data_IF_568284705910
#
_entry.id   IF_568284705910
#
_cell.length_a   1.000
_cell.length_b   1.000
_cell.length_c   1.000
_cell.angle_alpha   90.00
_cell.angle_beta   90.00
_cell.angle_gamma   90.00
#
_symmetry.space_group_name_H-M   'P 1'
#
loop_
_entity.id
_entity.type
_entity.pdbx_description
1 polymer ?
#
# COMPACT_ATOMS: atom_id res chain seq x y z
N UNK A 1 16.99 -44.22 -1.68
CA UNK A 1 15.58 -44.09 -1.13
C UNK A 1 14.80 -42.97 -1.78
N UNK A 2 14.78 -41.79 -1.10
CA UNK A 2 14.18 -40.48 -1.59
C UNK A 2 13.58 -39.62 -0.45
N UNK A 3 12.42 -40.09 -0.02
CA UNK A 3 11.57 -39.43 0.99
C UNK A 3 12.02 -38.37 1.99
N UNK A 4 11.04 -37.62 2.43
CA UNK A 4 11.27 -36.55 3.35
C UNK A 4 12.07 -36.95 4.57
N UNK A 5 11.49 -37.80 5.44
CA UNK A 5 12.20 -38.21 6.65
C UNK A 5 13.71 -38.39 6.52
N UNK A 6 14.17 -38.96 5.42
CA UNK A 6 15.60 -39.16 5.26
C UNK A 6 16.26 -37.86 4.82
N UNK A 7 15.61 -37.13 3.91
CA UNK A 7 16.15 -35.87 3.44
C UNK A 7 16.54 -35.01 4.64
N UNK A 8 15.59 -34.81 5.55
CA UNK A 8 15.81 -34.02 6.76
C UNK A 8 17.15 -34.36 7.37
N UNK A 9 17.46 -35.65 7.38
CA UNK A 9 18.71 -36.12 7.94
C UNK A 9 19.83 -35.89 6.94
N UNK A 10 19.53 -36.14 5.66
CA UNK A 10 20.48 -35.94 4.58
C UNK A 10 21.14 -34.58 4.75
N UNK A 11 20.39 -33.67 5.37
CA UNK A 11 20.85 -32.31 5.62
C UNK A 11 22.09 -32.28 6.52
N UNK A 12 21.98 -32.99 7.65
CA UNK A 12 23.02 -33.03 8.67
C UNK A 12 24.43 -33.58 8.44
N UNK A 13 24.60 -34.62 7.63
CA UNK A 13 25.93 -35.15 7.48
C UNK A 13 26.79 -34.39 6.47
N UNK A 14 28.08 -34.33 6.80
CA UNK A 14 29.18 -33.68 6.09
C UNK A 14 29.35 -33.69 4.56
N UNK A 15 28.80 -34.65 3.81
CA UNK A 15 29.02 -34.57 2.37
C UNK A 15 28.03 -33.59 1.76
N UNK A 16 28.53 -32.44 1.29
CA UNK A 16 27.70 -31.40 0.70
C UNK A 16 26.85 -31.93 -0.46
N UNK A 17 27.33 -32.97 -1.13
CA UNK A 17 26.62 -33.59 -2.24
C UNK A 17 25.28 -34.13 -1.73
N UNK A 18 25.27 -34.54 -0.46
CA UNK A 18 24.07 -35.07 0.20
C UNK A 18 23.44 -34.03 1.13
N UNK A 19 23.97 -32.81 1.07
CA UNK A 19 23.45 -31.70 1.85
C UNK A 19 22.65 -30.87 0.85
N UNK A 20 23.08 -30.95 -0.42
CA UNK A 20 22.42 -30.24 -1.50
C UNK A 20 21.10 -30.96 -1.71
N UNK A 21 21.20 -32.23 -2.06
CA UNK A 21 20.03 -33.10 -2.29
C UNK A 21 18.97 -32.86 -1.22
N UNK A 22 19.44 -32.76 0.02
CA UNK A 22 18.57 -32.56 1.16
C UNK A 22 17.57 -31.42 1.11
N UNK A 23 18.05 -30.18 1.19
CA UNK A 23 17.14 -29.04 1.15
C UNK A 23 16.39 -29.02 -0.16
N UNK A 24 17.11 -29.21 -1.27
CA UNK A 24 16.49 -29.24 -2.60
C UNK A 24 15.29 -30.16 -2.58
N UNK A 25 15.49 -31.39 -2.09
CA UNK A 25 14.40 -32.35 -2.03
C UNK A 25 13.22 -31.79 -1.25
N UNK A 26 13.45 -31.36 -0.02
CA UNK A 26 12.34 -30.83 0.75
C UNK A 26 11.84 -29.49 0.23
N UNK A 27 12.60 -28.86 -0.68
CA UNK A 27 12.12 -27.61 -1.23
C UNK A 27 10.89 -27.98 -2.06
N UNK A 28 11.08 -28.73 -3.16
CA UNK A 28 9.93 -29.09 -3.99
C UNK A 28 8.91 -29.92 -3.24
N UNK A 29 9.27 -31.17 -2.99
CA UNK A 29 8.40 -32.10 -2.29
C UNK A 29 7.44 -31.35 -1.37
N UNK A 30 8.01 -30.41 -0.61
CA UNK A 30 7.23 -29.62 0.32
C UNK A 30 6.86 -28.27 -0.25
N UNK A 31 6.47 -28.24 -1.52
CA UNK A 31 6.09 -26.97 -2.14
C UNK A 31 4.63 -26.68 -1.86
N UNK A 32 3.75 -27.40 -2.55
CA UNK A 32 2.33 -27.16 -2.42
C UNK A 32 1.49 -28.31 -1.87
N UNK A 33 1.71 -28.69 -0.62
CA UNK A 33 0.88 -29.74 -0.05
C UNK A 33 0.47 -29.41 1.38
N UNK A 34 1.33 -28.69 2.11
CA UNK A 34 1.05 -28.28 3.48
C UNK A 34 1.16 -29.36 4.55
N UNK A 35 1.39 -30.59 4.12
CA UNK A 35 1.53 -31.70 5.06
C UNK A 35 3.01 -32.03 5.20
N UNK A 36 3.73 -31.91 4.09
CA UNK A 36 5.16 -32.18 4.11
C UNK A 36 5.83 -31.04 4.88
N UNK A 37 5.07 -29.97 5.13
CA UNK A 37 5.58 -28.83 5.88
C UNK A 37 5.49 -29.21 7.33
N UNK A 38 4.36 -29.81 7.70
CA UNK A 38 4.13 -30.27 9.06
C UNK A 38 5.32 -31.15 9.36
N UNK A 39 5.46 -32.20 8.56
CA UNK A 39 6.53 -33.19 8.69
C UNK A 39 7.88 -32.54 8.96
N UNK A 40 8.43 -31.89 7.94
CA UNK A 40 9.73 -31.24 8.06
C UNK A 40 9.82 -30.47 9.37
N UNK A 41 8.73 -29.80 9.73
CA UNK A 41 8.67 -29.01 10.96
C UNK A 41 8.85 -29.92 12.15
N UNK A 42 7.85 -30.76 12.39
CA UNK A 42 7.90 -31.68 13.52
C UNK A 42 9.05 -32.69 13.37
N UNK A 43 9.85 -32.51 12.32
CA UNK A 43 10.99 -33.38 12.08
C UNK A 43 12.28 -32.62 12.40
N UNK A 44 12.15 -31.34 12.68
CA UNK A 44 13.29 -30.51 13.01
C UNK A 44 14.14 -30.09 11.82
N UNK A 45 13.53 -30.06 10.64
CA UNK A 45 14.24 -29.67 9.43
C UNK A 45 14.49 -28.19 9.37
N UNK A 46 13.64 -27.43 10.07
CA UNK A 46 13.76 -25.98 10.14
C UNK A 46 15.20 -25.65 10.51
N UNK A 47 15.56 -26.02 11.74
CA UNK A 47 16.88 -25.80 12.29
C UNK A 47 18.00 -26.22 11.37
N UNK A 48 17.95 -27.47 10.93
CA UNK A 48 18.99 -28.00 10.07
C UNK A 48 19.30 -27.07 8.91
N UNK A 49 18.29 -26.80 8.08
CA UNK A 49 18.45 -25.92 6.93
C UNK A 49 18.96 -24.54 7.32
N UNK A 50 18.51 -24.01 8.47
CA UNK A 50 18.91 -22.69 8.94
C UNK A 50 20.43 -22.53 9.04
N UNK A 51 21.12 -23.58 9.44
CA UNK A 51 22.57 -23.53 9.56
C UNK A 51 23.17 -23.52 8.16
N UNK A 52 23.06 -24.66 7.47
CA UNK A 52 23.57 -24.86 6.12
C UNK A 52 23.84 -23.60 5.32
N UNK A 53 23.08 -22.53 5.60
CA UNK A 53 23.26 -21.24 4.91
C UNK A 53 24.69 -20.74 5.10
N UNK A 54 25.28 -21.10 6.25
CA UNK A 54 26.65 -20.73 6.59
C UNK A 54 27.61 -21.48 5.70
N UNK A 55 27.14 -22.58 5.13
CA UNK A 55 27.93 -23.43 4.24
C UNK A 55 28.71 -22.71 3.15
N UNK A 56 29.86 -23.29 2.74
CA UNK A 56 30.77 -22.78 1.71
C UNK A 56 30.36 -23.09 0.26
N UNK A 57 29.33 -23.92 0.06
CA UNK A 57 28.90 -24.24 -1.29
C UNK A 57 27.60 -23.50 -1.65
N UNK A 58 27.66 -22.68 -2.71
CA UNK A 58 26.53 -21.88 -3.18
C UNK A 58 25.27 -22.72 -3.33
N UNK A 59 25.43 -23.94 -3.81
CA UNK A 59 24.29 -24.83 -3.98
C UNK A 59 23.68 -25.21 -2.64
N UNK A 60 24.51 -25.61 -1.69
CA UNK A 60 23.99 -25.96 -0.37
C UNK A 60 23.44 -24.68 0.24
N UNK A 61 23.70 -23.56 -0.43
CA UNK A 61 23.22 -22.25 0.00
C UNK A 61 21.87 -21.97 -0.67
N UNK A 62 21.80 -22.22 -1.97
CA UNK A 62 20.57 -22.03 -2.72
C UNK A 62 19.55 -22.98 -2.13
N UNK A 63 19.93 -24.25 -2.12
CA UNK A 63 19.11 -25.34 -1.62
C UNK A 63 18.41 -25.02 -0.30
N UNK A 64 19.19 -24.67 0.71
CA UNK A 64 18.63 -24.36 2.00
C UNK A 64 17.72 -23.14 1.92
N UNK A 65 18.20 -22.11 1.21
CA UNK A 65 17.44 -20.88 1.05
C UNK A 65 16.03 -21.13 0.52
N UNK A 66 15.94 -21.78 -0.64
CA UNK A 66 14.65 -22.07 -1.23
C UNK A 66 13.80 -22.94 -0.32
N UNK A 67 14.34 -24.11 0.01
CA UNK A 67 13.64 -25.06 0.86
C UNK A 67 12.93 -24.29 1.97
N UNK A 68 13.63 -23.32 2.55
CA UNK A 68 13.06 -22.52 3.63
C UNK A 68 11.93 -21.64 3.14
N UNK A 69 12.16 -20.93 2.03
CA UNK A 69 11.17 -20.03 1.44
C UNK A 69 9.86 -20.75 1.23
N UNK A 70 9.94 -21.94 0.65
CA UNK A 70 8.76 -22.73 0.40
C UNK A 70 8.16 -23.28 1.68
N UNK A 71 9.02 -23.83 2.54
CA UNK A 71 8.55 -24.40 3.80
C UNK A 71 7.70 -23.45 4.62
N UNK A 72 8.05 -22.18 4.58
CA UNK A 72 7.33 -21.17 5.32
C UNK A 72 6.08 -20.65 4.63
N UNK A 73 6.16 -20.47 3.32
CA UNK A 73 5.04 -19.94 2.56
C UNK A 73 3.69 -20.29 3.16
N UNK A 74 3.00 -19.27 3.63
CA UNK A 74 1.68 -19.44 4.18
C UNK A 74 1.64 -20.52 5.26
N UNK A 75 2.20 -20.21 6.42
CA UNK A 75 2.23 -21.13 7.56
C UNK A 75 2.72 -20.36 8.78
N UNK A 76 1.79 -19.87 9.59
CA UNK A 76 2.16 -19.13 10.78
C UNK A 76 3.24 -19.87 11.56
N UNK A 77 2.99 -21.15 11.80
CA UNK A 77 3.92 -22.00 12.53
C UNK A 77 5.36 -21.88 12.07
N UNK A 78 5.68 -22.59 10.98
CA UNK A 78 7.00 -22.62 10.39
C UNK A 78 7.69 -21.26 10.37
N UNK A 79 6.90 -20.21 10.24
CA UNK A 79 7.46 -18.86 10.26
C UNK A 79 8.04 -18.64 11.66
N UNK A 80 7.15 -18.60 12.65
CA UNK A 80 7.56 -18.40 14.04
C UNK A 80 8.82 -19.21 14.34
N UNK A 81 8.78 -20.50 14.08
CA UNK A 81 9.93 -21.34 14.35
C UNK A 81 11.16 -20.90 13.55
N UNK A 82 10.96 -20.45 12.30
CA UNK A 82 12.10 -20.03 11.51
C UNK A 82 12.90 -18.95 12.26
N UNK A 83 12.20 -18.15 13.05
CA UNK A 83 12.84 -17.12 13.84
C UNK A 83 13.49 -17.74 15.07
N UNK A 84 12.69 -18.46 15.86
CA UNK A 84 13.18 -19.12 17.05
C UNK A 84 14.48 -19.86 16.75
N UNK A 85 14.65 -20.30 15.51
CA UNK A 85 15.85 -21.04 15.11
C UNK A 85 17.00 -20.13 14.72
N UNK A 86 16.83 -18.82 14.90
CA UNK A 86 17.87 -17.88 14.53
C UNK A 86 18.05 -17.84 13.02
N UNK A 87 16.97 -17.56 12.30
CA UNK A 87 17.04 -17.52 10.85
C UNK A 87 17.01 -16.11 10.27
N UNK A 88 16.14 -15.26 10.80
CA UNK A 88 16.06 -13.90 10.32
C UNK A 88 17.45 -13.29 10.44
N UNK A 89 18.24 -13.86 11.33
CA UNK A 89 19.62 -13.42 11.57
C UNK A 89 20.54 -14.06 10.53
N UNK A 90 20.22 -15.29 10.14
CA UNK A 90 21.02 -16.01 9.18
C UNK A 90 20.73 -15.68 7.71
N UNK A 91 19.48 -15.38 7.39
CA UNK A 91 19.15 -15.06 6.02
C UNK A 91 19.84 -13.77 5.62
N UNK A 92 19.70 -12.75 6.46
CA UNK A 92 20.28 -11.44 6.21
C UNK A 92 21.82 -11.45 6.14
N UNK A 93 22.44 -12.34 6.89
CA UNK A 93 23.88 -12.45 6.90
C UNK A 93 24.40 -13.14 5.65
N UNK A 94 23.47 -13.50 4.76
CA UNK A 94 23.87 -14.15 3.53
C UNK A 94 23.75 -13.12 2.40
N UNK A 95 22.71 -12.29 2.46
CA UNK A 95 22.53 -11.26 1.43
C UNK A 95 23.72 -10.29 1.43
N UNK A 96 24.26 -10.02 2.61
CA UNK A 96 25.40 -9.11 2.76
C UNK A 96 26.65 -9.55 2.01
N UNK A 97 26.85 -10.86 1.92
CA UNK A 97 28.00 -11.37 1.20
C UNK A 97 27.60 -12.41 0.17
N UNK A 98 26.89 -11.96 -0.87
CA UNK A 98 26.48 -12.86 -1.93
C UNK A 98 26.49 -12.14 -3.27
N UNK A 99 26.85 -12.89 -4.31
CA UNK A 99 26.88 -12.35 -5.65
C UNK A 99 25.95 -13.18 -6.50
N UNK A 100 25.45 -14.27 -5.93
CA UNK A 100 24.55 -15.17 -6.63
C UNK A 100 23.13 -14.59 -6.75
N UNK A 101 22.65 -14.44 -7.98
CA UNK A 101 21.32 -13.88 -8.23
C UNK A 101 20.22 -14.78 -7.68
N UNK A 102 20.39 -16.09 -7.82
CA UNK A 102 19.40 -17.03 -7.33
C UNK A 102 19.34 -17.02 -5.80
N UNK A 103 20.51 -16.95 -5.15
CA UNK A 103 20.55 -16.92 -3.68
C UNK A 103 19.85 -15.67 -3.18
N UNK A 104 20.06 -14.57 -3.89
CA UNK A 104 19.45 -13.30 -3.53
C UNK A 104 17.93 -13.33 -3.73
N UNK A 105 17.48 -14.03 -4.77
CA UNK A 105 16.05 -14.14 -5.04
C UNK A 105 15.36 -14.96 -3.96
N UNK A 106 15.99 -16.06 -3.56
CA UNK A 106 15.43 -16.94 -2.56
C UNK A 106 15.34 -16.34 -1.16
N UNK A 107 16.46 -15.81 -0.68
CA UNK A 107 16.51 -15.20 0.64
C UNK A 107 15.50 -14.07 0.74
N UNK A 108 15.44 -13.30 -0.33
CA UNK A 108 14.55 -12.16 -0.40
C UNK A 108 13.09 -12.60 -0.46
N UNK A 109 12.82 -13.72 -1.15
CA UNK A 109 11.46 -14.23 -1.26
C UNK A 109 11.04 -14.80 0.08
N UNK A 110 12.01 -15.39 0.77
CA UNK A 110 11.82 -15.96 2.09
C UNK A 110 11.34 -14.86 3.00
N UNK A 111 12.20 -13.85 3.17
CA UNK A 111 11.90 -12.69 4.01
C UNK A 111 10.52 -12.10 3.74
N UNK A 112 10.13 -12.07 2.47
CA UNK A 112 8.83 -11.54 2.07
C UNK A 112 7.77 -12.34 2.75
N UNK A 113 7.87 -13.66 2.65
CA UNK A 113 6.88 -14.55 3.28
C UNK A 113 6.76 -14.28 4.78
N UNK A 114 7.90 -14.12 5.45
CA UNK A 114 7.89 -13.85 6.88
C UNK A 114 7.14 -12.56 7.26
N UNK A 115 7.30 -11.51 6.46
CA UNK A 115 6.66 -10.22 6.73
C UNK A 115 5.15 -10.18 6.79
N UNK A 116 4.50 -11.22 6.29
CA UNK A 116 3.04 -11.25 6.33
C UNK A 116 2.58 -11.74 7.70
N UNK A 117 3.50 -12.36 8.45
CA UNK A 117 3.18 -12.86 9.78
C UNK A 117 3.14 -11.61 10.68
N UNK A 118 1.95 -11.04 10.77
CA UNK A 118 1.73 -9.79 11.50
C UNK A 118 2.54 -9.43 12.72
N UNK A 119 3.13 -10.40 13.40
CA UNK A 119 3.86 -10.02 14.59
C UNK A 119 5.37 -9.86 14.51
N UNK A 120 6.09 -10.87 14.06
CA UNK A 120 7.55 -10.75 14.01
C UNK A 120 8.14 -9.78 12.98
N UNK A 121 7.36 -8.82 12.53
CA UNK A 121 7.85 -7.83 11.57
C UNK A 121 9.01 -7.05 12.18
N UNK A 122 8.84 -6.69 13.46
CA UNK A 122 9.79 -5.92 14.24
C UNK A 122 11.26 -6.29 14.07
N UNK A 123 11.57 -7.58 14.04
CA UNK A 123 12.95 -8.03 13.88
C UNK A 123 13.39 -7.89 12.43
N UNK A 124 12.40 -7.79 11.54
CA UNK A 124 12.65 -7.63 10.10
C UNK A 124 13.03 -6.21 9.76
N UNK A 125 12.30 -5.26 10.33
CA UNK A 125 12.60 -3.87 10.08
C UNK A 125 13.89 -3.53 10.81
N UNK A 126 14.12 -4.25 11.91
CA UNK A 126 15.32 -4.02 12.70
C UNK A 126 16.57 -4.57 12.01
N UNK A 127 16.51 -5.81 11.53
CA UNK A 127 17.67 -6.43 10.89
C UNK A 127 17.60 -6.65 9.38
N UNK A 128 16.40 -6.82 8.84
CA UNK A 128 16.21 -7.05 7.41
C UNK A 128 16.23 -5.78 6.55
N UNK A 129 15.32 -4.87 6.86
CA UNK A 129 15.20 -3.62 6.13
C UNK A 129 16.48 -3.04 5.52
N UNK A 130 17.51 -2.80 6.34
CA UNK A 130 18.79 -2.25 5.87
C UNK A 130 19.42 -2.93 4.67
N UNK A 131 19.75 -4.21 4.82
CA UNK A 131 20.35 -4.95 3.72
C UNK A 131 19.53 -4.86 2.45
N UNK A 132 18.20 -4.85 2.60
CA UNK A 132 17.30 -4.76 1.46
C UNK A 132 17.34 -3.35 0.85
N UNK A 133 17.26 -2.34 1.71
CA UNK A 133 17.30 -0.96 1.25
C UNK A 133 18.60 -0.68 0.52
N UNK A 134 19.68 -1.25 1.04
CA UNK A 134 21.03 -1.05 0.50
C UNK A 134 21.39 -1.88 -0.72
N UNK A 135 21.65 -3.17 -0.50
CA UNK A 135 22.06 -4.05 -1.59
C UNK A 135 21.04 -4.33 -2.71
N UNK A 136 19.76 -4.13 -2.45
CA UNK A 136 18.79 -4.40 -3.49
C UNK A 136 18.05 -3.15 -3.95
N UNK A 137 17.17 -2.64 -3.10
CA UNK A 137 16.39 -1.50 -3.50
C UNK A 137 17.15 -0.28 -4.07
N UNK A 138 17.97 0.38 -3.28
CA UNK A 138 18.65 1.57 -3.80
C UNK A 138 19.38 1.43 -5.14
N UNK A 139 20.34 0.49 -5.22
CA UNK A 139 21.10 0.27 -6.46
C UNK A 139 20.26 -0.27 -7.61
N UNK A 140 18.94 -0.26 -7.51
CA UNK A 140 18.12 -0.78 -8.61
C UNK A 140 17.51 0.39 -9.35
N UNK A 141 17.13 1.39 -8.57
CA UNK A 141 16.52 2.59 -9.09
C UNK A 141 17.59 3.49 -9.63
N UNK A 142 18.79 3.31 -9.09
CA UNK A 142 19.93 4.11 -9.50
C UNK A 142 19.77 5.50 -8.94
N UNK A 143 19.34 5.56 -7.69
CA UNK A 143 19.11 6.83 -7.05
C UNK A 143 20.41 7.55 -6.64
N UNK A 144 21.54 6.99 -7.03
CA UNK A 144 22.86 7.55 -6.72
C UNK A 144 22.87 9.08 -6.89
N UNK A 154 24.26 -4.82 -10.14
CA UNK A 154 23.09 -4.77 -11.01
C UNK A 154 21.75 -4.93 -10.27
N UNK A 155 21.55 -6.10 -9.68
CA UNK A 155 20.32 -6.44 -8.95
C UNK A 155 19.26 -6.89 -9.96
N UNK A 156 18.81 -8.12 -9.81
CA UNK A 156 17.83 -8.70 -10.71
C UNK A 156 16.43 -8.18 -10.42
N UNK A 157 15.68 -7.85 -11.47
CA UNK A 157 14.32 -7.34 -11.34
C UNK A 157 13.47 -8.14 -10.35
N UNK A 158 13.77 -9.42 -10.18
CA UNK A 158 12.98 -10.25 -9.27
C UNK A 158 13.38 -10.03 -7.80
N UNK A 159 14.68 -9.83 -7.57
CA UNK A 159 15.17 -9.60 -6.23
C UNK A 159 14.52 -8.33 -5.71
N UNK A 160 14.46 -7.31 -6.55
CA UNK A 160 13.85 -6.02 -6.20
C UNK A 160 12.36 -6.24 -5.96
N UNK A 161 11.78 -7.15 -6.73
CA UNK A 161 10.37 -7.49 -6.60
C UNK A 161 10.07 -8.00 -5.19
N UNK A 162 10.78 -9.06 -4.79
CA UNK A 162 10.61 -9.64 -3.47
C UNK A 162 10.92 -8.65 -2.35
N UNK A 163 11.98 -7.88 -2.51
CA UNK A 163 12.38 -6.91 -1.49
C UNK A 163 11.27 -5.87 -1.25
N UNK A 164 10.81 -5.28 -2.34
CA UNK A 164 9.75 -4.29 -2.27
C UNK A 164 8.50 -4.95 -1.71
N UNK A 165 8.37 -6.26 -1.94
CA UNK A 165 7.22 -6.98 -1.43
C UNK A 165 7.33 -7.01 0.08
N UNK A 166 8.55 -7.31 0.52
CA UNK A 166 8.90 -7.39 1.93
C UNK A 166 8.60 -6.06 2.62
N UNK A 167 9.15 -4.96 2.09
CA UNK A 167 8.92 -3.65 2.70
C UNK A 167 7.44 -3.25 2.66
N UNK A 168 6.70 -3.86 1.76
CA UNK A 168 5.29 -3.54 1.60
C UNK A 168 4.50 -3.99 2.79
N UNK A 169 5.01 -5.01 3.45
CA UNK A 169 4.36 -5.55 4.63
C UNK A 169 4.84 -4.83 5.86
N UNK A 170 6.12 -4.46 5.84
CA UNK A 170 6.73 -3.72 6.96
C UNK A 170 6.13 -2.31 7.03
N UNK A 171 5.94 -1.69 5.88
CA UNK A 171 5.36 -0.35 5.88
C UNK A 171 3.98 -0.40 6.51
N UNK A 172 3.56 -1.58 6.96
CA UNK A 172 2.23 -1.73 7.54
C UNK A 172 2.11 -1.46 9.05
N UNK A 173 3.20 -1.59 9.79
CA UNK A 173 3.15 -1.36 11.23
C UNK A 173 3.62 0.05 11.54
N UNK A 174 3.17 0.59 12.68
CA UNK A 174 3.55 1.95 13.09
C UNK A 174 5.08 2.20 13.07
N UNK A 175 5.86 1.21 13.46
CA UNK A 175 7.32 1.35 13.49
C UNK A 175 7.92 1.36 12.08
N UNK A 176 7.71 0.31 11.31
CA UNK A 176 8.25 0.26 9.96
C UNK A 176 7.99 1.53 9.20
N UNK A 177 6.76 2.03 9.30
CA UNK A 177 6.37 3.26 8.62
C UNK A 177 7.31 4.40 9.02
N UNK A 178 7.51 4.55 10.32
CA UNK A 178 8.36 5.61 10.83
C UNK A 178 9.87 5.35 10.70
N UNK A 179 10.25 4.16 10.28
CA UNK A 179 11.68 3.85 10.14
C UNK A 179 12.17 4.10 8.72
N UNK A 180 11.30 3.82 7.75
CA UNK A 180 11.62 4.03 6.34
C UNK A 180 11.52 5.52 6.02
N UNK A 181 10.52 6.19 6.59
CA UNK A 181 10.38 7.62 6.36
C UNK A 181 11.69 8.31 6.76
N UNK A 182 12.54 7.61 7.52
CA UNK A 182 13.80 8.18 8.00
C UNK A 182 15.06 7.51 7.45
N UNK A 183 14.90 6.34 6.85
CA UNK A 183 16.05 5.64 6.29
C UNK A 183 16.52 6.33 5.00
N UNK A 184 17.58 7.11 5.14
CA UNK A 184 18.14 7.88 4.04
C UNK A 184 18.22 7.22 2.65
N UNK A 185 17.47 7.81 1.71
CA UNK A 185 17.45 7.35 0.33
C UNK A 185 16.43 6.30 -0.06
N UNK A 186 15.68 5.78 0.89
CA UNK A 186 14.71 4.76 0.57
C UNK A 186 13.54 5.30 -0.25
N UNK A 187 12.76 6.21 0.33
CA UNK A 187 11.64 6.78 -0.40
C UNK A 187 12.20 7.46 -1.64
N UNK A 188 13.38 8.04 -1.51
CA UNK A 188 14.01 8.69 -2.64
C UNK A 188 14.07 7.69 -3.80
N UNK A 189 14.48 6.47 -3.51
CA UNK A 189 14.59 5.44 -4.53
C UNK A 189 13.24 4.91 -5.00
N UNK A 190 12.42 4.44 -4.06
CA UNK A 190 11.11 3.93 -4.40
C UNK A 190 10.46 4.95 -5.35
N UNK A 191 10.76 6.21 -5.07
CA UNK A 191 10.25 7.32 -5.85
C UNK A 191 10.78 7.37 -7.27
N UNK A 192 12.07 7.12 -7.44
CA UNK A 192 12.64 7.16 -8.77
C UNK A 192 11.93 6.10 -9.58
N UNK A 193 12.13 4.85 -9.17
CA UNK A 193 11.52 3.72 -9.85
C UNK A 193 10.09 3.97 -10.31
N UNK A 194 9.20 4.37 -9.42
CA UNK A 194 7.83 4.60 -9.88
C UNK A 194 7.86 5.65 -10.99
N UNK A 195 8.51 6.80 -10.74
CA UNK A 195 8.62 7.86 -11.75
C UNK A 195 9.25 7.33 -13.04
N UNK A 196 10.37 6.63 -12.91
CA UNK A 196 11.06 6.01 -14.04
C UNK A 196 10.04 5.20 -14.84
N UNK A 197 9.42 4.23 -14.19
CA UNK A 197 8.42 3.38 -14.84
C UNK A 197 7.32 4.17 -15.54
N UNK A 198 6.87 5.26 -14.92
CA UNK A 198 5.82 6.03 -15.56
C UNK A 198 6.28 6.64 -16.89
N UNK A 199 7.56 7.01 -16.99
CA UNK A 199 8.08 7.61 -18.24
C UNK A 199 8.28 6.51 -19.29
N UNK A 200 8.79 5.37 -18.84
CA UNK A 200 9.01 4.22 -19.70
C UNK A 200 7.68 3.76 -20.21
N UNK A 201 6.61 4.26 -19.60
CA UNK A 201 5.25 3.89 -19.98
C UNK A 201 5.06 2.44 -19.58
N UNK A 202 5.53 2.15 -18.37
CA UNK A 202 5.44 0.82 -17.80
C UNK A 202 4.68 1.01 -16.47
N UNK A 203 3.56 1.71 -16.53
CA UNK A 203 2.77 1.96 -15.34
C UNK A 203 2.46 0.73 -14.51
N UNK A 204 2.41 -0.42 -15.15
CA UNK A 204 2.13 -1.66 -14.45
C UNK A 204 3.36 -2.54 -14.52
N UNK A 205 4.51 -1.92 -14.35
CA UNK A 205 5.76 -2.64 -14.36
C UNK A 205 5.80 -3.68 -13.23
N UNK A 206 6.84 -4.48 -13.13
CA UNK A 206 6.85 -5.50 -12.10
C UNK A 206 6.60 -5.07 -10.67
N UNK A 207 7.36 -4.10 -10.16
CA UNK A 207 7.18 -3.77 -8.76
C UNK A 207 6.55 -2.45 -8.42
N UNK A 208 5.89 -1.82 -9.39
CA UNK A 208 5.23 -0.54 -9.17
C UNK A 208 4.14 -0.64 -8.09
N UNK A 209 3.33 -1.69 -8.15
CA UNK A 209 2.28 -1.89 -7.17
C UNK A 209 2.84 -1.97 -5.74
N UNK A 210 3.86 -2.81 -5.55
CA UNK A 210 4.50 -2.92 -4.23
C UNK A 210 4.93 -1.54 -3.77
N UNK A 211 5.79 -0.91 -4.57
CA UNK A 211 6.29 0.40 -4.26
C UNK A 211 5.14 1.38 -4.00
N UNK A 212 4.14 1.38 -4.88
CA UNK A 212 3.01 2.26 -4.68
C UNK A 212 2.28 1.99 -3.39
N UNK A 213 2.38 0.76 -2.88
CA UNK A 213 1.73 0.44 -1.62
C UNK A 213 2.57 0.95 -0.44
N UNK A 214 3.88 0.79 -0.55
CA UNK A 214 4.81 1.26 0.48
C UNK A 214 4.62 2.75 0.66
N UNK A 215 4.44 3.46 -0.44
CA UNK A 215 4.26 4.90 -0.37
C UNK A 215 2.92 5.24 0.22
N UNK A 216 1.91 4.44 -0.10
CA UNK A 216 0.56 4.62 0.42
C UNK A 216 0.66 4.49 1.92
N UNK A 217 1.38 3.45 2.34
CA UNK A 217 1.56 3.21 3.76
C UNK A 217 2.42 4.28 4.47
N UNK A 218 3.49 4.75 3.83
CA UNK A 218 4.32 5.78 4.45
C UNK A 218 3.67 7.18 4.47
N UNK A 219 2.50 7.31 3.86
CA UNK A 219 1.78 8.58 3.79
C UNK A 219 0.65 8.59 4.80
N UNK A 220 0.60 7.56 5.64
CA UNK A 220 -0.46 7.49 6.62
C UNK A 220 -0.15 8.39 7.81
N UNK A 221 -1.13 9.21 8.19
CA UNK A 221 -0.96 10.15 9.30
C UNK A 221 0.37 10.92 9.20
N UNK A 222 0.59 11.55 8.06
CA UNK A 222 1.80 12.31 7.78
C UNK A 222 1.88 13.66 8.50
N UNK A 223 0.83 14.47 8.42
CA UNK A 223 0.89 15.76 9.11
C UNK A 223 0.97 15.56 10.60
N UNK A 224 0.67 14.36 11.04
CA UNK A 224 0.71 14.05 12.46
C UNK A 224 2.08 13.56 12.89
N UNK A 225 2.88 13.08 11.95
CA UNK A 225 4.19 12.58 12.30
C UNK A 225 5.34 13.38 11.74
N UNK A 226 5.48 13.47 10.43
CA UNK A 226 6.60 14.22 9.89
C UNK A 226 6.33 15.71 9.97
N UNK A 227 7.31 16.48 10.47
CA UNK A 227 7.18 17.94 10.61
C UNK A 227 7.33 18.63 9.27
N UNK A 228 6.62 19.72 9.10
CA UNK A 228 6.64 20.47 7.85
C UNK A 228 6.36 21.94 8.08
N UNK A 229 6.27 22.68 6.98
CA UNK A 229 5.97 24.10 7.08
C UNK A 229 4.54 24.24 7.55
N UNK A 230 3.67 23.34 7.07
CA UNK A 230 2.28 23.43 7.44
C UNK A 230 2.12 23.44 8.94
N UNK A 231 2.80 22.53 9.63
CA UNK A 231 2.65 22.48 11.08
C UNK A 231 3.20 23.72 11.75
N UNK A 232 4.18 24.34 11.11
CA UNK A 232 4.76 25.56 11.64
C UNK A 232 3.70 26.66 11.42
N UNK A 233 3.30 26.85 10.17
CA UNK A 233 2.30 27.83 9.80
C UNK A 233 1.07 27.60 10.65
N UNK A 234 1.05 26.47 11.35
CA UNK A 234 -0.09 26.15 12.18
C UNK A 234 0.04 26.66 13.62
N UNK A 235 1.27 26.74 14.15
CA UNK A 235 1.49 27.21 15.52
C UNK A 235 1.37 28.73 15.64
N UNK A 236 1.97 29.46 14.71
CA UNK A 236 1.89 30.91 14.73
C UNK A 236 0.88 31.38 13.69
N UNK A 237 -0.36 30.94 13.86
CA UNK A 237 -1.46 31.29 12.94
C UNK A 237 -2.71 30.48 13.27
N UNK A 266 -0.19 28.11 2.05
CA UNK A 266 0.76 29.21 1.85
C UNK A 266 2.21 28.76 1.64
N UNK A 267 2.65 27.66 2.29
CA UNK A 267 4.03 27.19 2.13
C UNK A 267 4.59 27.18 0.71
N UNK A 268 5.91 27.28 0.63
CA UNK A 268 6.61 27.28 -0.65
C UNK A 268 6.50 25.89 -1.25
N UNK A 269 7.39 25.02 -0.78
CA UNK A 269 7.50 23.62 -1.19
C UNK A 269 8.97 23.33 -1.49
N UNK A 270 9.61 22.57 -0.61
CA UNK A 270 11.01 22.22 -0.77
C UNK A 270 11.41 22.23 -2.23
N UNK A 271 12.58 22.76 -2.51
CA UNK A 271 13.02 22.80 -3.90
C UNK A 271 13.68 21.47 -4.21
N UNK A 272 14.35 20.93 -3.20
CA UNK A 272 15.05 19.68 -3.34
C UNK A 272 14.52 18.67 -2.35
N UNK A 273 13.34 18.07 -2.63
CA UNK A 273 12.81 17.09 -1.68
C UNK A 273 13.77 15.93 -1.44
N UNK A 274 13.95 15.58 -0.17
CA UNK A 274 14.82 14.49 0.26
C UNK A 274 13.88 13.49 0.86
N UNK A 275 14.27 12.23 0.87
CA UNK A 275 13.45 11.16 1.43
C UNK A 275 12.05 11.49 1.92
N UNK A 276 11.88 11.51 3.24
CA UNK A 276 10.58 11.78 3.82
C UNK A 276 9.88 12.93 3.09
N UNK A 277 10.68 13.78 2.50
CA UNK A 277 10.17 14.95 1.80
C UNK A 277 9.29 14.77 0.58
N UNK A 278 9.49 13.69 -0.17
CA UNK A 278 8.67 13.46 -1.35
C UNK A 278 7.18 13.23 -1.08
N UNK A 279 6.86 12.35 -0.14
CA UNK A 279 5.48 12.01 0.19
C UNK A 279 4.49 13.15 0.14
N UNK A 280 4.96 14.38 0.29
CA UNK A 280 4.04 15.51 0.27
C UNK A 280 4.41 16.53 -0.79
N UNK A 281 5.18 16.10 -1.79
CA UNK A 281 5.61 16.98 -2.88
C UNK A 281 4.70 16.79 -4.11
N UNK A 282 4.47 17.88 -4.85
CA UNK A 282 3.60 17.82 -6.01
C UNK A 282 4.22 16.96 -7.10
N UNK A 283 5.50 16.65 -6.92
CA UNK A 283 6.20 15.83 -7.87
C UNK A 283 5.65 14.43 -7.76
N UNK A 284 5.44 13.99 -6.53
CA UNK A 284 4.92 12.66 -6.26
C UNK A 284 3.43 12.60 -6.53
N UNK A 285 2.71 13.65 -6.15
CA UNK A 285 1.29 13.71 -6.40
C UNK A 285 1.04 13.47 -7.88
N UNK A 286 1.85 14.14 -8.72
CA UNK A 286 1.75 14.01 -10.17
C UNK A 286 2.05 12.60 -10.63
N UNK A 287 3.14 12.03 -10.11
CA UNK A 287 3.52 10.67 -10.45
C UNK A 287 2.37 9.72 -10.07
N UNK A 288 1.73 9.97 -8.92
CA UNK A 288 0.60 9.15 -8.48
C UNK A 288 -0.54 9.35 -9.44
N UNK A 289 -0.95 10.59 -9.63
CA UNK A 289 -2.04 10.91 -10.52
C UNK A 289 -1.77 10.34 -11.92
N UNK A 290 -0.50 10.19 -12.24
CA UNK A 290 -0.08 9.63 -13.52
C UNK A 290 -0.41 8.14 -13.55
N UNK A 291 0.02 7.45 -12.52
CA UNK A 291 -0.25 6.03 -12.43
C UNK A 291 -1.75 5.83 -12.50
N UNK A 292 -2.47 6.64 -11.72
CA UNK A 292 -3.93 6.58 -11.64
C UNK A 292 -4.66 6.52 -12.99
N UNK A 293 -4.29 7.40 -13.92
CA UNK A 293 -4.93 7.41 -15.21
C UNK A 293 -4.42 6.37 -16.21
N UNK A 294 -3.23 5.82 -16.01
CA UNK A 294 -2.74 4.81 -16.96
C UNK A 294 -2.75 3.36 -16.46
N UNK A 295 -2.61 3.15 -15.16
CA UNK A 295 -2.57 1.79 -14.65
C UNK A 295 -3.73 0.89 -14.98
N UNK A 296 -3.45 -0.40 -15.03
CA UNK A 296 -4.46 -1.37 -15.33
C UNK A 296 -4.72 -2.22 -14.12
N UNK A 297 -3.95 -2.04 -13.05
CA UNK A 297 -4.14 -2.80 -11.81
C UNK A 297 -4.93 -2.03 -10.75
N UNK A 298 -6.05 -2.59 -10.30
CA UNK A 298 -6.88 -1.96 -9.27
C UNK A 298 -6.02 -1.75 -8.04
N UNK A 299 -5.26 -2.79 -7.71
CA UNK A 299 -4.35 -2.76 -6.59
C UNK A 299 -3.59 -1.43 -6.64
N UNK A 300 -2.94 -1.14 -7.75
CA UNK A 300 -2.20 0.09 -7.89
C UNK A 300 -3.09 1.30 -7.83
N UNK A 301 -4.23 1.28 -8.50
CA UNK A 301 -5.13 2.42 -8.46
C UNK A 301 -5.49 2.76 -7.03
N UNK A 302 -5.75 1.73 -6.23
CA UNK A 302 -6.13 1.93 -4.83
C UNK A 302 -5.04 2.60 -4.02
N UNK A 303 -3.79 2.35 -4.37
CA UNK A 303 -2.67 2.95 -3.66
C UNK A 303 -2.60 4.41 -4.01
N UNK A 304 -2.54 4.68 -5.30
CA UNK A 304 -2.50 6.04 -5.74
C UNK A 304 -3.61 6.80 -5.07
N UNK A 305 -4.85 6.36 -5.24
CA UNK A 305 -5.99 7.04 -4.60
C UNK A 305 -5.73 7.11 -3.10
N UNK A 306 -5.30 5.97 -2.58
CA UNK A 306 -5.02 5.84 -1.18
C UNK A 306 -4.08 6.87 -0.62
N UNK A 307 -2.87 6.96 -1.14
CA UNK A 307 -1.92 7.95 -0.62
C UNK A 307 -2.50 9.37 -0.64
N UNK A 308 -3.20 9.73 -1.71
CA UNK A 308 -3.78 11.06 -1.78
C UNK A 308 -4.75 11.21 -0.62
N UNK A 309 -5.55 10.17 -0.36
CA UNK A 309 -6.49 10.15 0.77
C UNK A 309 -5.74 10.46 2.08
N UNK A 310 -4.69 9.68 2.39
CA UNK A 310 -3.91 9.89 3.60
C UNK A 310 -3.31 11.28 3.73
N UNK A 311 -2.74 11.79 2.65
CA UNK A 311 -2.14 13.13 2.62
C UNK A 311 -3.17 14.21 2.90
N UNK A 312 -4.43 13.90 2.65
CA UNK A 312 -5.51 14.85 2.79
C UNK A 312 -6.49 14.51 3.93
N UNK A 313 -6.05 13.68 4.87
CA UNK A 313 -6.90 13.29 5.99
C UNK A 313 -6.86 14.32 7.14
N UNK A 314 -5.65 14.84 7.34
CA UNK A 314 -5.29 15.81 8.38
C UNK A 314 -6.22 16.88 8.91
N UNK A 315 -7.42 17.09 8.34
CA UNK A 315 -8.32 18.17 8.82
C UNK A 315 -7.55 19.42 9.28
N UNK A 316 -6.27 19.51 8.92
CA UNK A 316 -5.46 20.64 9.33
C UNK A 316 -5.22 21.58 8.19
N UNK A 317 -3.97 22.02 8.07
CA UNK A 317 -3.61 22.97 7.02
C UNK A 317 -2.91 22.25 5.87
N UNK A 318 -2.19 21.18 6.20
CA UNK A 318 -1.47 20.42 5.19
C UNK A 318 -2.47 19.76 4.27
N UNK A 319 -3.63 19.44 4.82
CA UNK A 319 -4.69 18.81 4.06
C UNK A 319 -5.21 19.81 3.05
N UNK A 320 -5.24 21.08 3.42
CA UNK A 320 -5.71 22.13 2.53
C UNK A 320 -4.73 22.38 1.37
N UNK A 321 -3.44 22.36 1.68
CA UNK A 321 -2.45 22.57 0.64
C UNK A 321 -2.42 21.38 -0.30
N UNK A 322 -2.35 20.18 0.30
CA UNK A 322 -2.33 18.95 -0.46
C UNK A 322 -3.56 18.86 -1.32
N UNK A 323 -4.72 19.21 -0.80
CA UNK A 323 -5.92 19.17 -1.63
C UNK A 323 -5.71 20.04 -2.85
N UNK A 324 -5.23 21.25 -2.62
CA UNK A 324 -4.99 22.23 -3.67
C UNK A 324 -3.98 21.79 -4.72
N UNK A 325 -2.91 21.17 -4.25
CA UNK A 325 -1.85 20.69 -5.11
C UNK A 325 -2.34 19.58 -6.04
N UNK A 326 -3.38 18.89 -5.57
CA UNK A 326 -4.01 17.78 -6.27
C UNK A 326 -5.03 18.31 -7.25
N UNK A 327 -6.09 18.88 -6.71
CA UNK A 327 -7.16 19.38 -7.57
C UNK A 327 -6.85 20.63 -8.36
N UNK A 328 -5.80 21.36 -8.02
CA UNK A 328 -5.52 22.59 -8.75
C UNK A 328 -4.19 22.64 -9.52
N UNK A 329 -3.09 22.37 -8.85
CA UNK A 329 -1.81 22.44 -9.55
C UNK A 329 -1.69 21.28 -10.54
N UNK A 330 -1.81 20.05 -10.05
CA UNK A 330 -1.70 18.92 -10.92
C UNK A 330 -3.02 18.55 -11.58
N UNK A 331 -3.99 19.45 -11.48
CA UNK A 331 -5.33 19.23 -12.05
C UNK A 331 -5.70 17.76 -12.14
N UNK A 332 -5.83 17.08 -11.01
CA UNK A 332 -6.14 15.67 -11.05
C UNK A 332 -7.55 15.19 -10.83
N UNK A 333 -8.50 16.11 -10.56
CA UNK A 333 -9.88 15.69 -10.34
C UNK A 333 -10.34 14.63 -11.33
N UNK A 334 -10.02 14.81 -12.61
CA UNK A 334 -10.38 13.87 -13.67
C UNK A 334 -10.05 12.41 -13.38
N UNK A 335 -8.77 12.07 -13.20
CA UNK A 335 -8.38 10.68 -12.92
C UNK A 335 -9.01 10.14 -11.65
N UNK A 336 -9.41 11.02 -10.74
CA UNK A 336 -10.00 10.56 -9.50
C UNK A 336 -11.47 10.24 -9.71
N UNK A 337 -12.23 11.23 -10.17
CA UNK A 337 -13.65 11.06 -10.43
C UNK A 337 -13.88 9.98 -11.47
N UNK A 338 -12.80 9.48 -12.05
CA UNK A 338 -12.94 8.45 -13.06
C UNK A 338 -12.94 7.12 -12.34
N UNK A 339 -12.22 7.09 -11.22
CA UNK A 339 -12.12 5.88 -10.44
C UNK A 339 -13.48 5.49 -9.92
N UNK A 340 -14.35 6.48 -9.80
CA UNK A 340 -15.70 6.26 -9.28
C UNK A 340 -16.56 5.31 -10.11
N UNK A 341 -16.13 4.97 -11.32
CA UNK A 341 -16.91 4.06 -12.17
C UNK A 341 -16.32 2.66 -12.17
N UNK A 342 -15.15 2.53 -11.56
CA UNK A 342 -14.49 1.24 -11.49
C UNK A 342 -15.52 0.15 -11.25
N UNK A 343 -15.19 -1.05 -11.71
CA UNK A 343 -16.10 -2.15 -11.47
C UNK A 343 -15.63 -2.81 -10.18
N UNK A 344 -14.87 -2.07 -9.38
CA UNK A 344 -14.33 -2.60 -8.14
C UNK A 344 -14.68 -1.64 -6.97
N UNK A 345 -15.38 -2.15 -5.97
CA UNK A 345 -15.78 -1.33 -4.83
C UNK A 345 -14.65 -0.83 -3.95
N UNK A 346 -13.56 -1.59 -3.86
CA UNK A 346 -12.43 -1.17 -3.03
C UNK A 346 -11.82 0.07 -3.68
N UNK A 347 -11.94 0.14 -5.01
CA UNK A 347 -11.45 1.27 -5.78
C UNK A 347 -12.35 2.50 -5.63
N UNK A 348 -13.65 2.35 -5.81
CA UNK A 348 -14.56 3.48 -5.66
C UNK A 348 -14.43 4.05 -4.25
N UNK A 349 -14.14 3.18 -3.30
CA UNK A 349 -13.96 3.58 -1.92
C UNK A 349 -12.92 4.69 -1.88
N UNK A 350 -11.72 4.37 -2.32
CA UNK A 350 -10.62 5.32 -2.29
C UNK A 350 -10.94 6.64 -2.98
N UNK A 351 -11.47 6.58 -4.19
CA UNK A 351 -11.78 7.79 -4.90
C UNK A 351 -12.62 8.72 -4.07
N UNK A 352 -13.84 8.26 -3.77
CA UNK A 352 -14.81 9.02 -2.99
C UNK A 352 -14.25 9.43 -1.65
N UNK A 353 -13.44 8.57 -1.06
CA UNK A 353 -12.84 8.88 0.22
C UNK A 353 -11.93 10.08 -0.06
N UNK A 354 -11.26 10.06 -1.20
CA UNK A 354 -10.39 11.16 -1.59
C UNK A 354 -11.23 12.38 -1.92
N UNK A 355 -12.18 12.23 -2.82
CA UNK A 355 -13.02 13.37 -3.15
C UNK A 355 -13.56 14.08 -1.92
N UNK A 356 -14.14 13.33 -0.98
CA UNK A 356 -14.68 13.92 0.24
C UNK A 356 -13.70 14.87 0.94
N UNK A 357 -12.55 14.39 1.38
CA UNK A 357 -11.59 15.27 2.06
C UNK A 357 -11.32 16.54 1.30
N UNK A 358 -11.05 16.43 0.01
CA UNK A 358 -10.79 17.62 -0.76
C UNK A 358 -11.97 18.58 -0.66
N UNK A 359 -13.19 18.06 -0.77
CA UNK A 359 -14.39 18.91 -0.70
C UNK A 359 -14.50 19.74 0.56
N UNK A 360 -13.67 19.44 1.53
CA UNK A 360 -13.66 20.13 2.81
C UNK A 360 -13.07 21.56 2.72
N UNK A 361 -12.19 21.77 1.76
CA UNK A 361 -11.55 23.07 1.57
C UNK A 361 -12.21 23.94 0.49
N UNK A 362 -12.56 25.21 0.83
CA UNK A 362 -13.22 26.19 -0.04
C UNK A 362 -12.56 26.41 -1.41
N UNK A 363 -11.24 26.41 -1.45
CA UNK A 363 -10.54 26.61 -2.71
C UNK A 363 -10.81 25.52 -3.75
N UNK A 364 -11.36 24.38 -3.34
CA UNK A 364 -11.64 23.34 -4.30
C UNK A 364 -13.12 23.18 -4.64
N UNK A 365 -14.00 24.00 -4.05
CA UNK A 365 -15.44 23.90 -4.32
C UNK A 365 -15.81 24.16 -5.79
N UNK A 366 -15.27 25.23 -6.35
CA UNK A 366 -15.55 25.53 -7.74
C UNK A 366 -15.08 24.36 -8.59
N UNK A 367 -13.76 24.19 -8.66
CA UNK A 367 -13.16 23.14 -9.48
C UNK A 367 -13.87 21.79 -9.34
N UNK A 368 -14.21 21.42 -8.11
CA UNK A 368 -14.89 20.15 -7.85
C UNK A 368 -16.31 20.14 -8.38
N UNK A 369 -16.94 21.30 -8.37
CA UNK A 369 -18.29 21.42 -8.88
C UNK A 369 -18.37 21.26 -10.39
N UNK A 370 -17.37 21.76 -11.12
CA UNK A 370 -17.34 21.66 -12.57
C UNK A 370 -17.00 20.26 -13.09
N UNK A 371 -16.42 19.42 -12.24
CA UNK A 371 -16.02 18.09 -12.69
C UNK A 371 -16.31 16.89 -11.82
N UNK A 372 -16.91 17.08 -10.66
CA UNK A 372 -17.16 15.92 -9.83
C UNK A 372 -18.63 15.64 -9.55
N UNK A 373 -19.41 16.70 -9.34
CA UNK A 373 -20.84 16.59 -9.06
C UNK A 373 -21.62 15.55 -9.87
N UNK A 374 -21.49 15.55 -11.20
CA UNK A 374 -22.24 14.57 -11.98
C UNK A 374 -21.92 13.13 -11.59
N UNK A 375 -20.62 12.84 -11.54
CA UNK A 375 -20.20 11.49 -11.26
C UNK A 375 -20.42 11.04 -9.81
N UNK A 376 -20.41 11.97 -8.86
CA UNK A 376 -20.64 11.57 -7.48
C UNK A 376 -22.12 11.28 -7.32
N UNK A 377 -22.95 12.13 -7.93
CA UNK A 377 -24.39 11.95 -7.86
C UNK A 377 -24.83 10.58 -8.35
N UNK A 378 -24.50 10.22 -9.59
CA UNK A 378 -24.87 8.90 -10.09
C UNK A 378 -24.49 7.88 -9.03
N UNK A 379 -23.31 8.11 -8.45
CA UNK A 379 -22.75 7.23 -7.42
C UNK A 379 -23.38 7.53 -6.08
N UNK A 380 -24.67 7.82 -6.10
CA UNK A 380 -25.38 8.15 -4.86
C UNK A 380 -26.83 7.94 -5.21
N UNK A 381 -27.05 7.33 -6.38
CA UNK A 381 -28.39 7.02 -6.87
C UNK A 381 -28.47 5.51 -6.97
N UNK A 382 -27.30 4.86 -6.91
CA UNK A 382 -27.21 3.42 -7.02
C UNK A 382 -26.73 2.74 -5.75
N UNK A 383 -25.80 3.37 -5.04
CA UNK A 383 -25.28 2.75 -3.81
C UNK A 383 -26.26 2.72 -2.62
N UNK A 384 -26.82 1.53 -2.42
CA UNK A 384 -27.80 1.23 -1.39
C UNK A 384 -27.23 1.18 0.04
N UNK A 385 -25.95 0.85 0.15
CA UNK A 385 -25.34 0.75 1.46
C UNK A 385 -25.60 -0.64 2.00
N UNK A 386 -25.37 -1.63 1.15
CA UNK A 386 -25.58 -3.04 1.50
C UNK A 386 -24.25 -3.78 1.69
N UNK A 387 -23.13 -3.10 1.40
CA UNK A 387 -21.79 -3.67 1.51
C UNK A 387 -21.06 -2.95 2.61
N UNK A 388 -19.95 -3.53 3.06
CA UNK A 388 -19.14 -2.88 4.09
C UNK A 388 -18.57 -1.62 3.43
N UNK A 389 -18.31 -1.72 2.12
CA UNK A 389 -17.79 -0.60 1.37
C UNK A 389 -18.83 0.47 1.07
N UNK A 390 -19.87 0.11 0.33
CA UNK A 390 -20.90 1.07 -0.05
C UNK A 390 -21.36 1.97 1.10
N UNK A 391 -21.29 1.46 2.32
CA UNK A 391 -21.67 2.30 3.46
C UNK A 391 -20.61 3.41 3.53
N UNK A 392 -19.40 3.09 3.11
CA UNK A 392 -18.31 4.04 3.07
C UNK A 392 -18.46 4.95 1.88
N UNK A 393 -18.69 4.35 0.71
CA UNK A 393 -18.84 5.13 -0.49
C UNK A 393 -19.90 6.20 -0.30
N UNK A 394 -20.97 5.83 0.41
CA UNK A 394 -22.05 6.77 0.68
C UNK A 394 -21.62 7.83 1.69
N UNK A 395 -21.21 7.40 2.88
CA UNK A 395 -20.78 8.35 3.89
C UNK A 395 -19.86 9.39 3.21
N UNK A 396 -19.20 8.99 2.13
CA UNK A 396 -18.32 9.92 1.49
C UNK A 396 -18.99 10.71 0.38
N UNK A 397 -19.73 10.04 -0.48
CA UNK A 397 -20.37 10.77 -1.56
C UNK A 397 -21.46 11.74 -1.04
N UNK A 398 -21.71 11.70 0.27
CA UNK A 398 -22.73 12.56 0.85
C UNK A 398 -22.06 13.75 1.43
N UNK A 399 -21.06 13.48 2.26
CA UNK A 399 -20.28 14.53 2.90
C UNK A 399 -19.86 15.46 1.77
N UNK A 400 -19.36 14.83 0.69
CA UNK A 400 -18.90 15.50 -0.51
C UNK A 400 -19.96 16.44 -1.05
N UNK A 401 -21.17 15.94 -1.33
CA UNK A 401 -22.23 16.81 -1.83
C UNK A 401 -22.58 17.93 -0.83
N UNK A 402 -22.70 17.61 0.44
CA UNK A 402 -23.02 18.66 1.41
C UNK A 402 -21.99 19.79 1.32
N UNK A 403 -20.72 19.45 1.49
CA UNK A 403 -19.64 20.44 1.45
C UNK A 403 -19.69 21.33 0.23
N UNK A 404 -19.93 20.71 -0.92
CA UNK A 404 -19.98 21.40 -2.20
C UNK A 404 -21.22 22.23 -2.46
N UNK A 405 -22.41 21.64 -2.25
CA UNK A 405 -23.70 22.31 -2.48
C UNK A 405 -23.94 23.54 -1.61
N UNK A 406 -23.29 23.59 -0.45
CA UNK A 406 -23.42 24.71 0.46
C UNK A 406 -23.02 26.00 -0.25
N UNK A 407 -21.98 25.91 -1.07
CA UNK A 407 -21.44 27.04 -1.83
C UNK A 407 -22.18 27.41 -3.11
N UNK A 408 -22.97 26.50 -3.69
CA UNK A 408 -23.68 26.85 -4.91
C UNK A 408 -24.92 26.00 -5.12
N UNK A 409 -26.04 26.43 -4.54
CA UNK A 409 -27.27 25.66 -4.71
C UNK A 409 -27.46 25.16 -6.15
N UNK A 410 -27.32 26.07 -7.13
CA UNK A 410 -27.55 25.72 -8.52
C UNK A 410 -27.10 24.33 -8.89
N UNK A 411 -25.96 23.91 -8.34
CA UNK A 411 -25.42 22.60 -8.65
C UNK A 411 -26.35 21.47 -8.25
N UNK A 412 -27.13 21.73 -7.22
CA UNK A 412 -28.11 20.78 -6.73
C UNK A 412 -29.19 20.74 -7.81
N UNK A 413 -29.82 21.90 -8.03
CA UNK A 413 -30.86 22.02 -9.03
C UNK A 413 -30.50 21.31 -10.33
N UNK A 414 -29.20 21.17 -10.60
CA UNK A 414 -28.78 20.53 -11.85
C UNK A 414 -28.56 19.01 -11.79
N UNK A 415 -28.16 18.47 -10.64
CA UNK A 415 -27.87 17.04 -10.61
C UNK A 415 -28.70 16.15 -9.70
N UNK A 416 -29.39 16.76 -8.76
CA UNK A 416 -30.21 15.97 -7.88
C UNK A 416 -31.40 15.44 -8.67
N UNK A 417 -31.24 14.26 -9.25
CA UNK A 417 -32.31 13.64 -10.05
C UNK A 417 -33.37 13.04 -9.15
N UNK A 418 -34.61 13.06 -9.63
CA UNK A 418 -35.75 12.51 -8.88
C UNK A 418 -35.33 11.25 -8.16
N UNK A 419 -34.75 10.31 -8.91
CA UNK A 419 -34.28 9.04 -8.35
C UNK A 419 -33.22 9.30 -7.27
N UNK A 420 -32.14 9.98 -7.63
CA UNK A 420 -31.12 10.28 -6.64
C UNK A 420 -31.86 10.77 -5.40
N UNK A 421 -32.93 11.52 -5.65
CA UNK A 421 -33.75 12.08 -4.58
C UNK A 421 -34.47 11.00 -3.78
N UNK A 422 -35.18 10.10 -4.48
CA UNK A 422 -35.89 9.01 -3.83
C UNK A 422 -34.88 8.26 -2.97
N UNK A 423 -34.00 7.56 -3.68
CA UNK A 423 -32.95 6.74 -3.12
C UNK A 423 -32.13 7.23 -1.89
N UNK A 424 -32.44 8.39 -1.33
CA UNK A 424 -31.68 8.88 -0.18
C UNK A 424 -32.49 8.95 1.12
N UNK A 425 -33.81 9.07 0.98
CA UNK A 425 -34.65 9.16 2.17
C UNK A 425 -34.51 7.84 2.91
N UNK A 426 -34.93 6.76 2.25
CA UNK A 426 -34.86 5.42 2.83
C UNK A 426 -33.61 5.35 3.67
N UNK A 427 -32.49 5.60 3.03
CA UNK A 427 -31.20 5.57 3.71
C UNK A 427 -31.30 5.97 5.18
N UNK A 428 -31.94 7.11 5.45
CA UNK A 428 -32.08 7.60 6.83
C UNK A 428 -32.81 6.61 7.71
N UNK A 429 -33.69 5.83 7.10
CA UNK A 429 -34.46 4.82 7.78
C UNK A 429 -33.59 3.58 7.94
N UNK A 430 -33.30 2.94 6.81
CA UNK A 430 -32.47 1.74 6.73
C UNK A 430 -31.57 1.56 7.97
N UNK A 431 -32.10 0.89 8.99
CA UNK A 431 -31.37 0.63 10.23
C UNK A 431 -30.21 -0.34 10.01
N UNK A 432 -30.13 -0.90 8.80
CA UNK A 432 -29.07 -1.85 8.48
C UNK A 432 -27.78 -1.13 8.06
N UNK A 433 -27.73 0.18 8.24
CA UNK A 433 -26.55 0.94 7.87
C UNK A 433 -26.50 2.26 8.58
N UNK A 434 -26.22 2.21 9.88
CA UNK A 434 -26.15 3.44 10.68
C UNK A 434 -25.34 4.50 9.93
N UNK A 435 -24.15 4.10 9.50
CA UNK A 435 -23.18 4.93 8.77
C UNK A 435 -23.77 5.68 7.59
N UNK A 436 -24.29 4.95 6.61
CA UNK A 436 -24.88 5.55 5.43
C UNK A 436 -26.02 6.46 5.85
N UNK A 437 -26.94 5.89 6.63
CA UNK A 437 -28.11 6.62 7.12
C UNK A 437 -27.73 8.03 7.58
N UNK A 438 -26.99 8.09 8.68
CA UNK A 438 -26.61 9.36 9.24
C UNK A 438 -26.19 10.42 8.23
N UNK A 439 -25.15 10.13 7.46
CA UNK A 439 -24.69 11.08 6.47
C UNK A 439 -25.79 11.36 5.46
N UNK A 440 -26.67 10.39 5.26
CA UNK A 440 -27.76 10.56 4.31
C UNK A 440 -28.81 11.57 4.82
N UNK A 441 -29.20 11.45 6.08
CA UNK A 441 -30.19 12.37 6.64
C UNK A 441 -29.49 13.67 6.97
N UNK A 442 -28.22 13.55 7.35
CA UNK A 442 -27.40 14.73 7.66
C UNK A 442 -27.26 15.56 6.38
N UNK A 443 -27.30 14.89 5.23
CA UNK A 443 -27.18 15.55 3.94
C UNK A 443 -28.50 16.19 3.59
N UNK A 444 -29.56 15.70 4.22
CA UNK A 444 -30.91 16.19 3.98
C UNK A 444 -31.21 17.43 4.83
N UNK A 445 -30.91 17.36 6.12
CA UNK A 445 -31.14 18.47 7.02
C UNK A 445 -30.25 19.66 6.62
N UNK A 446 -28.99 19.34 6.32
CA UNK A 446 -28.00 20.32 5.90
C UNK A 446 -28.41 20.75 4.49
N UNK A 447 -29.62 20.38 4.09
CA UNK A 447 -30.10 20.72 2.77
C UNK A 447 -31.32 21.62 2.84
N UNK A 448 -31.54 22.22 4.01
CA UNK A 448 -32.65 23.15 4.25
C UNK A 448 -32.07 24.28 5.07
N UNK A 449 -30.75 24.32 5.13
CA UNK A 449 -30.01 25.33 5.87
C UNK A 449 -29.78 26.61 5.05
N UNK A 450 -30.40 26.66 3.87
CA UNK A 450 -30.29 27.82 2.98
C UNK A 450 -31.66 28.13 2.35
N UNK A 451 -31.85 29.39 1.98
CA UNK A 451 -33.10 29.86 1.40
C UNK A 451 -33.48 29.17 0.10
N UNK A 452 -32.47 28.86 -0.70
CA UNK A 452 -32.72 28.23 -1.99
C UNK A 452 -32.76 26.71 -1.88
N UNK A 453 -32.85 26.20 -0.66
CA UNK A 453 -32.88 24.76 -0.49
C UNK A 453 -34.20 24.16 -0.04
N UNK A 454 -34.80 23.45 -1.00
CA UNK A 454 -36.07 22.71 -0.93
C UNK A 454 -36.36 22.44 -2.39
N UNK A 455 -36.18 23.50 -3.18
CA UNK A 455 -36.41 23.47 -4.60
C UNK A 455 -37.16 22.24 -5.07
N UNK A 456 -36.38 21.31 -5.62
CA UNK A 456 -36.92 20.08 -6.17
C UNK A 456 -37.97 19.45 -5.29
N UNK A 457 -37.53 18.61 -4.35
CA UNK A 457 -38.45 17.93 -3.45
C UNK A 457 -39.71 18.74 -3.23
#
# INVERSE_FOLDING_TARGET
>A
GLTIPKAVQYLSSQDEKYQAIGAYYIQHTCFQDESAKQQVYQLGGICKLVDLLRSPNQNVQQAAAGALRNLVFRSTTNKLETRRQNGIREAVSLLRRTGNAEIQKQLTGLLWNLSSTDELKEELIADALPVLADRVIIPFSGWCDGNSNMSREVVDPEVFFNATGCLRNLSSADAGRQTMRNYSGLIDSLMAYVQNCVAASRCDDKSVENCMCVLHNLSYRLDAEVPTRYRQLEYNARNAYTEKSSTGCFSNKSDKMMNNNYDCPLPEEETNPKGSGWLYHSDAIRTYLNLMGKSKKDATLEACAGALQNLTASKGLMSSGMSQLIGLKEKGLPQIARLLQSGNSDVVRSGASLLSNMSRHPLLHRVMGNQVFPEVTRLLTSHTGNTSNSEDILSSACYTVRNLMASQPQLAKQYFSSSMLNNIINLCRSSASPKAAEAARLLLSDMWSSKELQGVL
#
